data_IF_291939442692
#
_entry.id   IF_291939442692
#
_cell.length_a   1.000
_cell.length_b   1.000
_cell.length_c   1.000
_cell.angle_alpha   90.00
_cell.angle_beta   90.00
_cell.angle_gamma   90.00
#
_symmetry.space_group_name_H-M   'P 1'
#
loop_
_entity.id
_entity.type
_entity.pdbx_description
1 polymer ?
#
# COMPACT_ATOMS: atom_id res chain seq x y z
N UNK A 1 39.07 10.30 -20.07
CA UNK A 1 38.50 9.77 -18.80
C UNK A 1 36.79 9.57 -19.78
N UNK A 2 36.11 8.10 -19.81
CA UNK A 2 34.77 8.18 -20.25
C UNK A 2 33.80 7.92 -19.21
N UNK A 3 32.91 9.16 -18.85
CA UNK A 3 32.08 9.22 -17.87
C UNK A 3 30.17 8.71 -18.98
N UNK A 4 29.52 8.54 -17.88
CA UNK A 4 28.62 8.68 -17.96
C UNK A 4 27.58 9.35 -17.00
N UNK A 5 26.89 10.41 -17.38
CA UNK A 5 25.86 11.23 -16.54
C UNK A 5 25.10 10.68 -16.23
N UNK A 6 24.18 10.11 -14.59
CA UNK A 6 23.32 9.46 -14.09
C UNK A 6 22.61 10.57 -13.05
N UNK A 7 21.46 10.37 -13.46
CA UNK A 7 20.45 10.93 -12.19
C UNK A 7 19.22 9.91 -11.63
N UNK A 8 19.02 9.57 -10.35
CA UNK A 8 18.07 8.91 -9.77
C UNK A 8 16.57 9.87 -9.83
N UNK A 9 15.43 9.41 -10.88
CA UNK A 9 14.55 10.59 -10.55
C UNK A 9 13.63 10.79 -9.47
N UNK A 10 14.64 10.29 -8.25
CA UNK A 10 14.10 11.03 -6.79
C UNK A 10 14.62 12.11 -6.38
N UNK A 11 16.22 12.45 -7.54
CA UNK A 11 16.81 13.21 -6.87
C UNK A 11 17.51 14.58 -7.58
N UNK A 12 17.41 15.71 -8.07
CA UNK A 12 18.04 17.04 -8.51
C UNK A 12 19.51 16.92 -9.21
N UNK A 13 19.99 15.71 -8.81
CA UNK A 13 21.77 16.86 -8.72
C UNK A 13 22.13 15.02 -9.86
N UNK A 14 23.04 15.62 -10.82
CA UNK A 14 23.81 14.29 -11.49
C UNK A 14 24.66 13.90 -10.73
N UNK A 15 24.78 12.42 -10.68
CA UNK A 15 26.19 12.05 -10.26
C UNK A 15 26.98 11.25 -11.47
N UNK A 16 27.93 11.24 -11.65
CA UNK A 16 28.52 10.70 -12.43
C UNK A 16 29.35 8.67 -12.52
N UNK A 17 29.24 8.18 -13.96
CA UNK A 17 30.09 6.46 -13.47
C UNK A 17 30.85 6.88 -14.51
N UNK A 18 32.53 6.81 -14.30
CA UNK A 18 33.35 6.46 -14.74
C UNK A 18 33.75 5.14 -14.89
N UNK A 19 34.20 5.05 -16.77
CA UNK A 19 34.38 3.62 -17.10
C UNK A 19 35.60 3.72 -18.20
N UNK A 20 36.09 2.42 -18.64
CA UNK A 20 37.01 2.63 -19.64
C UNK A 20 36.71 2.02 -21.11
N UNK A 21 36.65 2.89 -21.70
CA UNK A 21 36.15 2.38 -23.50
C UNK A 21 35.35 3.65 -23.71
N UNK A 22 34.56 3.32 -25.33
CA UNK A 22 33.46 4.24 -25.84
C UNK A 22 32.19 4.21 -25.55
N UNK A 23 32.02 3.28 -24.61
CA UNK A 23 30.65 2.86 -24.55
C UNK A 23 30.82 1.88 -23.35
N UNK A 24 29.34 1.91 -22.26
CA UNK A 24 29.29 0.88 -21.13
C UNK A 24 28.25 0.13 -21.75
N UNK A 25 27.91 -1.20 -21.33
CA UNK A 25 26.91 -2.08 -21.29
C UNK A 25 25.80 -1.69 -19.84
N UNK A 26 24.48 -1.57 -20.70
CA UNK A 26 23.51 -1.41 -19.53
C UNK A 26 23.63 -2.03 -18.12
N UNK A 27 23.72 -3.50 -18.46
CA UNK A 27 24.04 -4.75 -17.41
C UNK A 27 25.86 -3.85 -16.15
N UNK A 28 26.53 -3.57 -17.04
CA UNK A 28 27.55 -2.27 -16.08
C UNK A 28 27.25 -1.37 -15.66
N UNK A 29 26.49 -0.31 -16.28
CA UNK A 29 26.14 0.48 -15.56
C UNK A 29 25.38 0.36 -14.65
N UNK A 30 24.62 -0.66 -14.58
CA UNK A 30 23.56 -0.67 -13.48
C UNK A 30 24.55 -1.82 -12.11
N UNK A 31 25.17 -2.30 -12.39
CA UNK A 31 26.63 -2.93 -11.17
C UNK A 31 26.99 -1.64 -10.70
N UNK A 32 27.34 -0.43 -11.68
CA UNK A 32 28.48 0.44 -10.71
C UNK A 32 27.50 1.53 -10.18
N UNK A 33 26.25 1.74 -10.43
CA UNK A 33 25.37 2.43 -9.87
C UNK A 33 25.07 2.23 -8.54
N UNK A 34 24.60 0.74 -8.55
CA UNK A 34 24.18 -0.12 -7.56
C UNK A 34 25.35 -0.21 -6.50
N UNK A 35 26.45 -0.11 -6.63
CA UNK A 35 27.76 -0.35 -6.03
C UNK A 35 28.14 0.94 -4.93
N UNK A 36 27.69 2.31 -6.10
CA UNK A 36 27.96 3.60 -5.42
C UNK A 36 27.05 4.20 -4.58
N UNK A 37 25.94 3.73 -4.93
CA UNK A 37 24.81 4.17 -4.19
C UNK A 37 24.34 2.77 -2.56
N UNK A 38 24.96 1.93 -2.98
CA UNK A 38 24.85 1.14 -2.24
C UNK A 38 23.22 -0.06 -1.96
N UNK A 39 23.01 -0.08 -3.02
CA UNK A 39 21.72 -0.73 -3.13
C UNK A 39 21.63 -1.86 -2.88
N UNK A 40 20.98 -2.61 -2.49
CA UNK A 40 20.44 -3.86 -2.54
C UNK A 40 20.00 -4.52 -3.42
N UNK A 41 21.17 -5.76 -4.47
CA UNK A 41 20.22 -5.95 -5.66
C UNK A 41 19.35 -7.28 -5.00
N UNK A 42 18.84 -7.68 -3.83
CA UNK A 42 17.73 -8.20 -3.71
C UNK A 42 16.48 -7.69 -3.56
N UNK A 43 16.91 -6.58 -3.37
CA UNK A 43 15.23 -5.84 -3.05
C UNK A 43 14.61 -4.90 -4.15
N UNK A 44 15.92 -4.45 -4.94
CA UNK A 44 15.48 -2.70 -6.38
C UNK A 44 16.60 -3.07 -7.55
N UNK A 45 15.44 -3.25 -8.65
CA UNK A 45 16.52 -3.26 -9.85
C UNK A 45 16.41 -1.53 -9.65
N UNK A 46 17.35 -1.47 -11.53
CA UNK A 46 17.48 -0.02 -11.70
C UNK A 46 17.07 -0.43 -12.96
N UNK A 47 15.49 0.36 -13.78
CA UNK A 47 15.42 1.00 -14.95
C UNK A 47 15.91 2.27 -15.36
N UNK A 48 16.78 2.01 -16.58
CA UNK A 48 17.62 3.23 -16.88
C UNK A 48 16.63 4.08 -17.89
N UNK A 49 16.72 4.93 -18.35
CA UNK A 49 16.17 6.01 -19.52
C UNK A 49 17.17 6.91 -19.97
N UNK A 50 17.00 7.49 -21.01
CA UNK A 50 17.97 8.28 -21.43
C UNK A 50 17.29 9.33 -21.67
N UNK A 51 18.14 10.67 -20.91
CA UNK A 51 17.43 11.71 -20.68
C UNK A 51 17.34 12.67 -21.33
N UNK A 52 17.40 12.82 -23.01
CA UNK A 52 17.33 13.26 -24.02
C UNK A 52 16.37 12.63 -24.90
N UNK A 53 16.09 11.10 -25.70
CA UNK A 53 14.99 10.47 -26.08
C UNK A 53 14.11 9.93 -25.37
N UNK A 54 14.40 10.19 -24.15
CA UNK A 54 13.02 9.64 -23.11
C UNK A 54 12.94 7.88 -23.49
N UNK A 55 14.22 7.05 -24.34
CA UNK A 55 13.99 5.77 -24.26
C UNK A 55 14.52 4.81 -23.68
N UNK A 56 13.75 3.86 -22.60
CA UNK A 56 13.96 3.25 -22.15
C UNK A 56 14.91 2.19 -22.33
N UNK A 57 15.76 2.10 -22.20
CA UNK A 57 16.83 0.29 -21.74
C UNK A 57 16.67 -0.60 -20.90
N UNK A 58 15.86 -1.25 -21.63
CA UNK A 58 15.09 -2.70 -21.43
C UNK A 58 16.48 -3.93 -21.01
N UNK A 59 16.98 -4.02 -22.65
CA UNK A 59 17.85 -5.20 -22.51
C UNK A 59 19.15 -5.20 -22.12
N UNK A 60 19.75 -5.84 -21.69
CA UNK A 60 21.29 -5.67 -20.71
C UNK A 60 22.36 -5.59 -21.67
N UNK A 61 22.43 -6.37 -22.83
CA UNK A 61 23.44 -6.33 -23.65
C UNK A 61 22.78 -4.56 -24.19
N UNK A 62 22.42 -3.97 -24.28
CA UNK A 62 22.41 -2.56 -24.97
C UNK A 62 23.66 -1.49 -24.27
N UNK A 63 24.22 -1.18 -25.77
CA UNK A 63 25.51 -0.11 -25.39
C UNK A 63 25.27 1.71 -25.11
N UNK A 64 25.66 2.07 -24.19
CA UNK A 64 25.45 3.37 -23.72
C UNK A 64 26.70 4.12 -23.91
N UNK A 65 26.52 5.20 -24.96
CA UNK A 65 27.62 6.19 -25.40
C UNK A 65 27.73 6.46 -24.20
N UNK A 66 29.37 6.75 -24.39
CA UNK A 66 30.34 8.02 -23.27
C UNK A 66 29.60 9.39 -23.54
N UNK A 67 29.51 9.81 -22.19
CA UNK A 67 28.81 11.46 -22.40
C UNK A 67 27.45 11.49 -22.15
N UNK A 68 26.53 10.75 -22.29
CA UNK A 68 25.31 10.56 -22.30
C UNK A 68 25.21 10.82 -21.05
N UNK A 69 23.68 11.55 -20.63
CA UNK A 69 23.19 11.19 -19.16
C UNK A 69 21.46 10.59 -19.76
N UNK A 70 21.71 9.89 -18.40
CA UNK A 70 20.34 8.83 -17.92
C UNK A 70 19.91 8.86 -17.04
N UNK A 71 18.40 8.92 -16.66
CA UNK A 71 17.67 8.95 -15.67
C UNK A 71 17.73 7.63 -14.85
N UNK A 72 17.52 7.54 -13.99
CA UNK A 72 17.68 6.17 -12.93
C UNK A 72 16.46 5.52 -12.02
N UNK A 73 15.44 5.10 -12.27
CA UNK A 73 14.73 4.60 -10.88
C UNK A 73 14.88 3.39 -10.85
N UNK A 74 14.61 3.44 -9.50
CA UNK A 74 14.26 2.12 -8.95
C UNK A 74 13.03 1.33 -9.16
N UNK A 75 13.17 0.46 -9.31
CA UNK A 75 11.74 -0.92 -9.39
C UNK A 75 11.89 -2.24 -8.94
N UNK A 76 10.92 -2.17 -7.72
CA UNK A 76 11.13 -3.82 -7.09
C UNK A 76 11.45 -4.84 -7.74
N UNK A 77 12.20 -5.58 -7.09
CA UNK A 77 12.39 -7.09 -8.25
C UNK A 77 11.14 -8.46 -7.21
N UNK A 78 10.71 -8.29 -8.09
CA UNK A 78 9.18 -9.06 -7.67
C UNK A 78 8.22 -8.30 -7.99
N UNK A 79 6.98 -8.74 -8.72
CA UNK A 79 6.40 -8.28 -9.50
C UNK A 79 5.21 -7.76 -8.60
N UNK A 80 5.08 -5.88 -8.20
CA UNK A 80 4.53 -5.52 -7.51
C UNK A 80 3.36 -4.80 -9.17
N UNK A 81 2.70 -5.81 -8.96
CA UNK A 81 1.32 -4.87 -9.92
C UNK A 81 1.32 -3.50 -9.43
N UNK A 82 1.33 -2.33 -10.58
CA UNK A 82 1.49 -1.42 -9.73
C UNK A 82 -0.04 -0.62 -9.61
N UNK A 83 -0.39 -0.30 -8.38
CA UNK A 83 -1.63 -0.02 -7.81
C UNK A 83 -2.00 1.25 -8.32
N UNK A 84 -2.33 1.46 -9.38
CA UNK A 84 -3.42 2.42 -10.06
C UNK A 84 -2.57 3.73 -10.16
N UNK A 85 -3.02 3.52 -11.81
CA UNK A 85 -3.12 4.92 -12.43
C UNK A 85 -4.36 4.29 -13.91
N UNK A 86 -5.82 4.53 -13.83
CA UNK A 86 -6.29 4.48 -14.89
C UNK A 86 -5.90 5.51 -15.79
N UNK A 87 -5.81 4.81 -17.12
CA UNK A 87 -6.02 5.23 -17.83
C UNK A 87 -6.88 4.62 -19.21
N UNK A 88 -7.95 5.00 -18.93
CA UNK A 88 -8.86 3.80 -19.93
C UNK A 88 -8.44 4.23 -21.37
N UNK A 89 -8.11 3.48 -21.94
CA UNK A 89 -8.40 3.44 -23.55
C UNK A 89 -8.93 1.98 -24.59
N UNK A 90 -10.10 2.76 -23.98
CA UNK A 90 -11.34 1.63 -25.06
C UNK A 90 -10.72 0.98 -26.12
N UNK A 91 -10.73 -0.21 -26.80
CA UNK A 91 -10.44 -0.36 -28.08
C UNK A 91 -10.97 -1.86 -28.36
N UNK A 92 -12.41 -1.35 -28.67
CA UNK A 92 -13.29 -2.35 -29.30
C UNK A 92 -12.05 -2.66 -30.57
N UNK A 93 -13.02 -4.30 -31.12
CA UNK A 93 -12.50 -4.50 -32.23
C UNK A 93 -11.35 -5.34 -32.93
N UNK A 94 -11.02 -6.49 -32.95
CA UNK A 94 -11.64 -7.57 -33.91
C UNK A 94 -10.77 -9.09 -34.32
N UNK A 95 -11.43 -10.20 -33.98
CA UNK A 95 -11.69 -11.31 -35.09
C UNK A 95 -10.22 -12.08 -35.44
N UNK A 96 -9.96 -13.36 -35.12
CA UNK A 96 -9.67 -14.77 -35.70
C UNK A 96 -9.97 -15.59 -34.51
N UNK A 97 -10.63 -16.78 -35.00
CA UNK A 97 -11.10 -17.03 -36.61
C UNK A 97 -11.17 -18.80 -35.93
N UNK A 98 -12.09 -19.55 -35.64
CA UNK A 98 -11.92 -20.86 -35.98
C UNK A 98 -13.52 -21.28 -35.68
N UNK A 99 -14.05 -22.87 -35.74
CA UNK A 99 -15.56 -22.87 -36.46
C UNK A 99 -15.97 -23.82 -35.31
N UNK A 100 -17.18 -23.62 -35.60
CA UNK A 100 -18.28 -24.73 -34.68
C UNK A 100 -17.90 -26.45 -34.74
N UNK A 101 -18.79 -27.42 -33.52
CA UNK A 101 -20.55 -26.94 -33.92
C UNK A 101 -20.70 -27.63 -32.36
N UNK A 102 -22.16 -27.26 -32.37
CA UNK A 102 -22.98 -27.68 -31.54
C UNK A 102 -23.48 -28.68 -30.59
N UNK A 103 -23.44 -29.04 -28.95
CA UNK A 103 -24.45 -29.99 -28.67
C UNK A 103 -25.86 -29.33 -27.62
N UNK A 104 -26.43 -29.20 -27.85
CA UNK A 104 -27.70 -28.94 -27.02
C UNK A 104 -27.67 -30.22 -25.70
N UNK A 105 -27.20 -29.77 -24.89
CA UNK A 105 -27.48 -30.51 -23.14
C UNK A 105 -27.37 -29.46 -21.98
N UNK A 106 -28.15 -29.88 -21.04
CA UNK A 106 -28.54 -28.95 -20.26
C UNK A 106 -27.65 -28.04 -19.44
N UNK A 107 -26.77 -27.10 -19.47
CA UNK A 107 -25.52 -26.74 -19.16
C UNK A 107 -26.22 -25.95 -17.41
N UNK A 108 -25.51 -26.45 -16.46
CA UNK A 108 -25.84 -25.58 -15.34
C UNK A 108 -24.51 -24.97 -15.38
N UNK A 109 -25.28 -23.87 -15.02
CA UNK A 109 -24.93 -22.27 -14.96
C UNK A 109 -23.16 -22.37 -14.33
N UNK A 110 -22.45 -21.48 -14.82
CA UNK A 110 -20.81 -21.19 -14.11
C UNK A 110 -20.98 -21.37 -12.82
N UNK A 111 -22.47 -20.44 -12.24
CA UNK A 111 -22.28 -20.36 -10.98
C UNK A 111 -22.97 -21.04 -10.15
N UNK A 112 -23.34 -22.26 -10.78
CA UNK A 112 -24.17 -23.24 -9.61
C UNK A 112 -22.69 -24.41 -9.93
N UNK A 113 -21.90 -24.79 -11.02
CA UNK A 113 -20.65 -24.92 -10.72
C UNK A 113 -19.55 -24.66 -9.95
N UNK A 114 -19.69 -23.32 -9.23
CA UNK A 114 -18.64 -22.51 -8.56
C UNK A 114 -18.95 -23.13 -7.57
N UNK A 115 -19.87 -23.80 -6.84
CA UNK A 115 -20.59 -23.84 -5.65
C UNK A 115 -20.68 -25.11 -4.92
N UNK A 116 -20.58 -26.53 -6.22
CA UNK A 116 -20.50 -27.69 -6.22
C UNK A 116 -19.28 -28.55 -5.65
N UNK A 117 -19.39 -29.01 -4.91
CA UNK A 117 -18.23 -29.89 -4.15
C UNK A 117 -17.29 -30.74 -4.90
N UNK A 118 -18.44 -31.53 -5.27
CA UNK A 118 -17.92 -32.77 -6.53
C UNK A 118 -17.91 -31.93 -8.24
N UNK A 119 -16.78 -31.66 -8.39
CA UNK A 119 -16.83 -31.09 -9.82
C UNK A 119 -16.58 -32.17 -11.14
N UNK A 120 -15.86 -33.20 -10.23
CA UNK A 120 -15.88 -34.45 -11.56
C UNK A 120 -17.25 -35.07 -12.00
N UNK A 121 -18.22 -35.39 -11.46
CA UNK A 121 -19.61 -35.57 -11.23
C UNK A 121 -20.33 -34.61 -11.58
N UNK A 122 -19.72 -33.78 -11.85
CA UNK A 122 -21.01 -32.64 -13.02
C UNK A 122 -21.20 -32.61 -14.45
N UNK A 123 -22.31 -32.83 -14.78
CA UNK A 123 -22.65 -32.40 -16.42
C UNK A 123 -22.68 -31.31 -16.79
N UNK A 124 -21.08 -30.91 -16.76
CA UNK A 124 -20.41 -29.60 -18.02
C UNK A 124 -19.40 -29.81 -18.93
N UNK A 125 -19.33 -28.78 -19.37
CA UNK A 125 -17.92 -29.31 -20.34
C UNK A 125 -17.09 -29.01 -19.39
N UNK A 126 -15.76 -30.04 -20.26
CA UNK A 126 -14.03 -30.01 -19.50
C UNK A 126 -13.67 -28.65 -19.04
N UNK A 127 -13.84 -27.72 -20.41
CA UNK A 127 -13.29 -26.08 -19.79
C UNK A 127 -13.67 -25.60 -18.66
N UNK A 128 -15.57 -25.43 -18.65
CA UNK A 128 -16.16 -24.97 -17.53
C UNK A 128 -16.05 -25.92 -16.27
N UNK A 129 -15.50 -26.98 -15.87
CA UNK A 129 -15.21 -27.86 -15.04
C UNK A 129 -13.55 -27.67 -14.28
N UNK A 130 -12.71 -26.82 -15.39
CA UNK A 130 -11.43 -26.02 -14.99
C UNK A 130 -11.38 -24.99 -14.55
N UNK A 131 -12.54 -23.81 -15.50
CA UNK A 131 -12.85 -22.52 -14.77
C UNK A 131 -13.18 -22.77 -13.43
N UNK A 132 -14.51 -23.34 -13.29
CA UNK A 132 -14.79 -23.72 -11.69
C UNK A 132 -13.99 -24.05 -10.64
N UNK A 133 -13.07 -25.10 -10.98
CA UNK A 133 -11.90 -25.70 -10.15
C UNK A 133 -10.96 -24.76 -10.33
N UNK A 134 -10.29 -23.76 -10.99
CA UNK A 134 -9.76 -22.41 -10.74
C UNK A 134 -10.69 -21.24 -9.87
N UNK A 135 -11.56 -21.30 -9.86
CA UNK A 135 -12.19 -20.69 -8.84
C UNK A 135 -12.50 -20.30 -7.73
N UNK A 136 -12.97 -21.88 -7.49
CA UNK A 136 -12.67 -22.28 -6.31
C UNK A 136 -11.40 -22.33 -5.26
N UNK A 137 -10.44 -23.17 -6.14
CA UNK A 137 -9.32 -23.09 -5.27
C UNK A 137 -8.44 -21.59 -4.39
N UNK A 138 -9.03 -20.78 -5.90
CA UNK A 138 -8.96 -18.83 -5.29
C UNK A 138 -9.55 -18.51 -4.41
N UNK A 139 -11.04 -19.10 -4.17
CA UNK A 139 -11.49 -18.11 -3.20
C UNK A 139 -11.21 -17.79 -1.56
N UNK A 140 -10.54 -18.46 -1.23
CA UNK A 140 -10.16 -18.61 -0.34
C UNK A 140 -8.79 -17.38 -0.09
N UNK A 141 -8.36 -17.42 -1.34
CA UNK A 141 -6.75 -16.09 -1.34
C UNK A 141 -7.84 -14.53 -1.41
N UNK A 142 -9.34 -14.45 -1.79
CA UNK A 142 -9.77 -13.39 -2.15
C UNK A 142 -9.06 -12.45 -1.24
N UNK A 143 -8.96 -11.36 -1.56
CA UNK A 143 -8.71 -10.25 -0.97
C UNK A 143 -9.81 -9.78 -0.08
N UNK A 144 -11.31 -9.99 -0.31
CA UNK A 144 -12.18 -10.07 0.58
C UNK A 144 -11.92 -10.74 1.88
N UNK A 145 -11.73 -11.67 1.79
CA UNK A 145 -11.25 -12.38 3.05
C UNK A 145 -10.51 -12.34 3.92
N UNK A 146 -9.02 -11.89 3.08
CA UNK A 146 -8.46 -11.31 4.20
C UNK A 146 -8.19 -9.33 4.47
N UNK A 147 -8.68 -8.97 3.81
CA UNK A 147 -8.48 -7.36 4.33
C UNK A 147 -9.60 -7.42 4.95
N UNK A 148 -8.62 -6.79 6.17
CA UNK A 148 -9.63 -6.01 7.44
C UNK A 148 -10.64 -4.79 6.94
N UNK A 149 -11.01 -4.77 6.37
CA UNK A 149 -11.60 -4.02 5.81
C UNK A 149 -13.31 -4.29 6.51
N UNK A 150 -13.63 -3.84 7.56
CA UNK A 150 -14.78 -3.67 8.65
C UNK A 150 -15.64 -3.38 7.94
N UNK A 151 -16.50 -4.91 6.78
CA UNK A 151 -17.51 -4.68 6.30
C UNK A 151 -18.79 -4.84 7.48
N UNK A 152 -19.17 -4.03 8.35
CA UNK A 152 -20.02 -4.93 9.27
C UNK A 152 -20.57 -3.74 10.24
N UNK A 153 -21.15 -3.45 11.35
CA UNK A 153 -21.09 -2.58 12.12
C UNK A 153 -20.31 -2.95 13.23
N UNK A 154 -20.11 -1.61 14.44
CA UNK A 154 -18.52 -2.37 14.78
C UNK A 154 -19.16 -3.18 16.28
N UNK A 155 -18.02 -3.89 16.66
CA UNK A 155 -18.37 -4.58 18.03
C UNK A 155 -19.30 -3.51 19.20
N UNK A 156 -20.09 -4.28 20.33
CA UNK A 156 -20.68 -3.32 20.85
C UNK A 156 -19.71 -2.37 22.01
N UNK A 157 -18.50 -2.55 22.02
CA UNK A 157 -17.69 -1.88 23.15
C UNK A 157 -16.97 -0.74 22.07
N UNK A 158 -16.86 -0.76 20.64
CA UNK A 158 -16.89 0.09 19.74
C UNK A 158 -17.01 1.79 20.59
N UNK A 159 -16.41 2.44 21.01
CA UNK A 159 -16.74 4.05 20.83
C UNK A 159 -16.04 4.59 19.45
N UNK A 160 -16.77 5.75 18.87
CA UNK A 160 -16.74 6.37 17.89
C UNK A 160 -15.98 7.43 18.27
N UNK A 161 -14.50 7.91 18.04
CA UNK A 161 -13.39 8.66 18.27
C UNK A 161 -13.59 10.01 18.09
N UNK A 162 -14.38 10.63 17.46
CA UNK A 162 -14.94 11.67 17.11
C UNK A 162 -16.21 12.35 18.17
N UNK A 163 -16.82 11.38 18.19
CA UNK A 163 -18.41 11.46 18.54
C UNK A 163 -18.50 11.07 19.96
N UNK A 164 -17.93 9.87 20.45
CA UNK A 164 -18.22 8.78 21.48
C UNK A 164 -19.21 8.53 21.73
N UNK A 165 -20.13 8.16 20.73
CA UNK A 165 -21.42 7.58 20.59
C UNK A 165 -20.80 5.62 20.00
N UNK A 166 -21.25 4.84 20.49
CA UNK A 166 -21.34 3.44 19.88
C UNK A 166 -22.28 3.73 18.47
N UNK A 167 -21.94 2.02 17.75
CA UNK A 167 -22.72 1.84 16.80
C UNK A 167 -21.88 2.26 15.53
N UNK A 168 -21.33 3.08 15.72
CA UNK A 168 -20.24 3.26 14.08
C UNK A 168 -19.29 3.64 13.93
N UNK A 169 -18.43 3.12 12.99
CA UNK A 169 -17.34 3.49 12.73
C UNK A 169 -16.60 5.08 12.76
N UNK A 170 -15.45 5.12 13.38
CA UNK A 170 -15.42 6.93 13.23
C UNK A 170 -15.12 7.20 11.04
N UNK A 171 -14.91 6.62 10.34
CA UNK A 171 -15.26 6.71 9.09
C UNK A 171 -16.77 7.11 8.79
N UNK A 172 -17.72 6.68 9.41
CA UNK A 172 -18.96 6.64 9.57
C UNK A 172 -19.98 7.53 10.14
N UNK A 173 -19.03 8.53 10.84
CA UNK A 173 -19.51 9.30 11.44
C UNK A 173 -20.71 10.53 11.47
N UNK A 174 -21.54 10.76 11.86
CA UNK A 174 -22.62 11.08 11.32
C UNK A 174 -22.29 12.53 11.60
N UNK A 175 -21.22 13.11 12.55
CA UNK A 175 -21.10 14.49 12.75
C UNK A 175 -20.22 14.72 11.45
N UNK A 176 -19.26 14.58 10.37
CA UNK A 176 -18.65 14.70 10.03
C UNK A 176 -18.68 16.29 9.35
N UNK A 177 -19.89 17.18 9.84
CA UNK A 177 -19.72 18.22 8.94
C UNK A 177 -19.09 19.64 10.14
N UNK A 178 -19.05 19.22 11.36
CA UNK A 178 -18.79 20.28 12.36
C UNK A 178 -17.14 20.17 12.91
N UNK A 179 -16.36 20.42 11.57
CA UNK A 179 -14.53 20.39 12.64
C UNK A 179 -14.69 22.17 13.65
N UNK A 180 -15.75 22.78 13.70
CA UNK A 180 -16.01 23.86 15.20
C UNK A 180 -15.91 23.19 16.51
N UNK A 181 -16.42 21.96 16.66
CA UNK A 181 -16.73 21.57 17.90
C UNK A 181 -15.52 20.80 18.61
N UNK A 182 -14.57 21.21 19.18
CA UNK A 182 -13.79 20.25 19.67
C UNK A 182 -14.14 19.31 20.80
N UNK A 183 -14.41 17.51 20.12
CA UNK A 183 -15.34 17.55 21.21
C UNK A 183 -14.19 17.18 22.66
N UNK A 184 -14.83 16.88 23.55
CA UNK A 184 -14.33 16.50 24.77
C UNK A 184 -13.73 15.66 24.81
N UNK A 185 -12.17 15.48 24.78
CA UNK A 185 -11.25 14.95 25.20
C UNK A 185 -11.32 13.75 26.28
N UNK A 186 -11.87 12.67 26.18
CA UNK A 186 -12.04 11.83 27.09
C UNK A 186 -10.92 11.86 28.41
N UNK A 187 -11.19 12.39 30.25
CA UNK A 187 -10.53 12.40 30.87
C UNK A 187 -9.86 10.55 31.12
N UNK A 188 -8.12 10.96 30.84
CA UNK A 188 -7.56 9.49 30.41
C UNK A 188 -7.33 9.52 31.96
N UNK A 189 -7.26 7.90 32.31
CA UNK A 189 -7.09 7.76 33.86
C UNK A 189 -5.54 7.62 33.62
N UNK A 190 -5.17 7.56 34.89
CA UNK A 190 -3.41 7.82 35.17
C UNK A 190 -3.23 6.33 35.54
N UNK A 191 -2.66 5.77 34.85
CA UNK A 191 -1.55 3.94 35.04
C UNK A 191 -0.91 4.24 35.16
N UNK A 192 0.05 4.07 35.95
CA UNK A 192 1.40 3.53 35.75
C UNK A 192 2.33 4.77 36.71
N UNK A 193 1.94 5.73 37.15
CA UNK A 193 2.65 6.69 37.29
C UNK A 193 1.99 6.59 39.52
N UNK A 194 3.09 6.58 40.12
CA UNK A 194 2.87 6.42 42.08
C UNK A 194 2.33 7.88 42.25
N UNK A 195 0.72 7.92 42.98
CA UNK A 195 0.35 9.36 43.48
C UNK A 195 1.29 10.07 43.75
N UNK A 196 2.31 9.44 44.40
CA UNK A 196 3.07 10.96 45.04
C UNK A 196 3.47 11.68 44.07
N UNK A 197 4.01 11.15 42.81
CA UNK A 197 4.29 12.43 41.75
C UNK A 197 2.93 12.83 40.87
N UNK A 198 2.28 13.01 41.45
CA UNK A 198 0.43 13.53 41.01
C UNK A 198 0.46 14.66 42.34
N UNK A 199 -0.43 16.10 41.54
CA UNK A 199 -0.55 17.29 42.50
C UNK A 199 -2.33 17.01 42.15
N UNK A 200 -3.34 17.27 42.84
CA UNK A 200 -4.20 17.56 42.54
C UNK A 200 -5.04 18.44 42.22
N UNK A 201 -5.64 18.16 41.35
CA UNK A 201 -5.99 19.61 40.12
C UNK A 201 -7.86 19.68 40.18
N UNK A 202 -8.39 20.64 39.82
CA UNK A 202 -9.66 20.72 40.11
C UNK A 202 -10.17 20.17 38.20
N UNK A 203 -11.75 19.50 38.39
CA UNK A 203 -12.06 19.35 37.03
C UNK A 203 -12.19 20.27 35.67
N UNK A 204 -11.06 19.58 35.00
CA UNK A 204 -11.69 20.65 33.69
C UNK A 204 -9.95 21.44 33.61
N UNK A 205 -8.82 21.20 34.40
CA UNK A 205 -7.67 21.38 34.29
C UNK A 205 -7.08 21.08 33.57
N UNK A 206 -6.12 21.72 32.40
CA UNK A 206 -5.41 21.22 30.93
C UNK A 206 -4.74 19.55 31.72
N UNK A 207 -4.47 18.80 31.08
CA UNK A 207 -4.04 17.31 31.76
C UNK A 207 -4.13 16.80 32.97
N UNK A 208 -5.43 17.20 33.70
CA UNK A 208 -6.25 17.01 34.31
C UNK A 208 -6.59 14.95 34.13
N UNK A 209 -5.65 14.39 34.78
CA UNK A 209 -6.06 12.41 34.68
C UNK A 209 -7.28 12.41 35.82
N UNK A 210 -7.64 11.10 35.62
CA UNK A 210 -8.33 10.92 36.77
C UNK A 210 -7.64 9.56 37.53
N UNK A 211 -7.58 9.26 39.11
CA UNK A 211 -6.94 8.66 39.63
C UNK A 211 -7.60 7.39 39.55
N UNK A 212 -7.31 6.34 40.40
CA UNK A 212 -7.86 5.04 40.60
C UNK A 212 -8.54 5.41 41.84
N UNK A 213 -8.41 6.31 43.48
CA UNK A 213 -9.29 7.36 44.35
C UNK A 213 -9.96 7.83 43.23
N UNK A 214 -10.49 7.76 41.78
CA UNK A 214 -11.96 8.68 41.70
C UNK A 214 -11.58 10.54 41.79
N UNK A 215 -9.69 11.05 42.03
CA UNK A 215 -9.37 12.42 42.64
C UNK A 215 -9.23 12.73 41.17
N UNK A 216 -9.52 14.09 40.44
CA UNK A 216 -8.28 14.76 39.37
C UNK A 216 -6.96 14.99 40.05
N UNK A 217 -6.23 14.56 38.86
CA UNK A 217 -4.96 14.82 39.51
C UNK A 217 -3.68 14.86 38.21
N UNK A 218 -2.85 15.98 38.32
CA UNK A 218 -1.62 16.02 37.08
C UNK A 218 0.02 15.53 37.72
N UNK A 219 0.15 15.23 36.67
CA UNK A 219 1.76 14.95 37.26
C UNK A 219 2.58 16.03 37.59
N UNK A 220 3.26 16.28 38.85
CA UNK A 220 3.99 17.17 39.03
C UNK A 220 4.76 17.74 38.08
N UNK A 221 5.65 17.22 37.31
CA UNK A 221 6.03 17.59 36.06
C UNK A 221 5.19 18.32 35.35
N UNK A 222 4.34 17.76 34.61
CA UNK A 222 3.30 18.49 33.96
C UNK A 222 2.73 19.76 34.18
N UNK A 223 2.11 19.92 35.97
CA UNK A 223 1.87 20.75 36.52
C UNK A 223 2.45 22.19 36.43
N UNK A 224 3.91 21.96 36.84
CA UNK A 224 4.68 23.11 36.71
C UNK A 224 4.96 23.74 35.44
N UNK A 225 5.06 22.79 34.00
CA UNK A 225 5.04 22.96 32.73
C UNK A 225 3.91 24.14 32.32
N UNK A 226 2.31 23.09 32.69
CA UNK A 226 1.67 24.05 32.83
C UNK A 226 1.52 25.48 33.41
N UNK A 227 2.13 26.20 35.13
CA UNK A 227 2.22 27.08 35.39
C UNK A 227 3.31 27.74 34.44
N UNK A 228 4.34 27.13 33.70
CA UNK A 228 5.02 28.00 32.04
C UNK A 228 4.71 28.22 31.31
N UNK A 229 3.48 28.13 31.16
CA UNK A 229 2.71 28.45 29.91
C UNK A 229 3.02 27.91 28.78
N UNK A 230 3.45 25.82 28.63
CA UNK A 230 3.89 25.08 27.77
C UNK A 230 3.24 24.02 27.36
#
# INVERSE_FOLDING_TARGET
MSCVHYKFSSKLDYNTVTFDGLHITLAELKRQIMGRERLKATDCDLQITNAQTREEYTDEEVHIPKHSSVIVRRTPIGGVKPAGRTFIVDRSDMAAGSSRPTDSSPSVSLAQLSKTANLAEANASEDDKIRAMMSQSNSEYDPIHYSKKAVGPPPAHYTCYRCGKNGHYIKHCPMQMDKSVEAPKPVRTSKGIPQSFMVKAEPGTKGAMLTSTGEYAIPAIDAEAYVLGK
#
